data_IF_001691300565
#
_entry.id   IF_001691300565
#
_cell.length_a   1.000
_cell.length_b   1.000
_cell.length_c   1.000
_cell.angle_alpha   90.00
_cell.angle_beta   90.00
_cell.angle_gamma   90.00
#
_symmetry.space_group_name_H-M   'P 1'
#
loop_
_entity.id
_entity.type
_entity.pdbx_description
1 polymer ?
#
# COMPACT_ATOMS: atom_id res chain seq x y z
N UNK A 1 -17.00 40.30 -9.65
CA UNK A 1 -16.80 38.68 -9.44
C UNK A 1 -16.26 38.41 -8.06
N UNK A 2 -17.27 38.76 -7.14
CA UNK A 2 -16.50 39.38 -5.80
C UNK A 2 -15.40 38.48 -5.00
N UNK A 3 -14.07 38.62 -4.83
CA UNK A 3 -13.05 37.81 -4.52
C UNK A 3 -13.42 37.67 -2.67
N UNK A 4 -14.75 38.00 -2.08
CA UNK A 4 -14.90 38.23 -0.81
C UNK A 4 -15.46 36.96 -0.05
N UNK A 5 -15.13 35.99 -0.99
CA UNK A 5 -15.79 34.53 -0.13
C UNK A 5 -14.98 33.45 -0.19
N UNK A 6 -13.64 34.05 -0.38
CA UNK A 6 -12.57 32.76 -0.42
C UNK A 6 -12.16 32.27 1.03
N UNK A 7 -12.65 30.81 0.73
CA UNK A 7 -12.65 29.52 2.42
C UNK A 7 -11.27 28.87 1.85
N UNK A 8 -10.58 28.64 3.38
CA UNK A 8 -9.96 27.78 3.29
C UNK A 8 -10.50 26.75 4.22
N UNK A 9 -9.36 25.37 4.63
CA UNK A 9 -9.50 24.28 5.14
C UNK A 9 -9.06 24.71 6.77
N UNK A 10 -9.41 24.13 7.49
CA UNK A 10 -8.38 23.99 8.76
C UNK A 10 -7.60 22.35 8.51
N UNK A 11 -6.39 22.37 9.02
CA UNK A 11 -5.72 21.21 8.74
C UNK A 11 -5.28 20.18 10.28
N UNK A 12 -6.45 20.94 11.01
CA UNK A 12 -6.78 20.10 12.25
C UNK A 12 -8.14 19.44 12.36
N UNK A 13 -8.71 20.36 12.47
CA UNK A 13 -10.62 19.95 12.76
C UNK A 13 -11.05 19.63 11.15
N UNK A 14 -10.72 19.80 9.80
CA UNK A 14 -11.28 19.56 8.62
C UNK A 14 -12.27 20.51 8.21
N UNK A 15 -12.69 21.62 9.07
CA UNK A 15 -13.87 22.89 9.14
C UNK A 15 -13.20 23.64 8.03
N UNK A 16 -14.69 24.24 7.04
CA UNK A 16 -14.04 24.98 6.19
C UNK A 16 -14.44 26.55 7.05
N UNK A 17 -14.00 27.33 6.87
CA UNK A 17 -13.92 28.98 6.88
C UNK A 17 -13.58 29.88 5.88
N UNK A 18 -14.10 31.23 6.11
CA UNK A 18 -13.52 32.32 5.23
C UNK A 18 -13.00 32.74 5.94
N UNK A 19 -11.76 32.89 4.98
CA UNK A 19 -10.86 33.42 4.92
C UNK A 19 -10.44 35.02 6.38
N UNK A 20 -11.31 35.66 6.09
CA UNK A 20 -11.36 36.42 6.64
C UNK A 20 -11.81 36.61 8.49
N UNK A 21 -12.14 34.94 8.94
CA UNK A 21 -12.54 34.13 9.84
C UNK A 21 -11.72 33.25 10.22
N UNK A 22 -10.38 32.83 9.73
CA UNK A 22 -9.25 32.00 10.24
C UNK A 22 -9.31 32.40 11.48
N UNK A 23 -8.67 33.73 11.78
CA UNK A 23 -8.05 33.95 13.19
C UNK A 23 -8.99 33.84 14.07
N UNK A 24 -10.26 33.66 13.95
CA UNK A 24 -11.19 33.52 15.04
C UNK A 24 -11.60 31.74 14.89
N UNK A 25 -11.10 30.92 13.95
CA UNK A 25 -11.86 29.41 14.37
C UNK A 25 -10.78 29.11 15.40
N UNK A 26 -12.18 28.18 16.38
CA UNK A 26 -11.93 27.05 17.39
C UNK A 26 -10.02 26.70 17.64
N UNK A 27 -9.88 25.71 16.58
CA UNK A 27 -8.49 25.24 16.35
C UNK A 27 -7.50 26.26 16.69
N UNK A 28 -7.42 27.87 16.84
CA UNK A 28 -6.58 28.94 17.25
C UNK A 28 -6.30 29.31 17.99
N UNK A 29 -7.43 28.58 18.70
CA UNK A 29 -7.52 29.64 20.35
C UNK A 29 -6.28 29.32 20.72
N UNK A 30 -5.64 30.05 21.51
CA UNK A 30 -4.79 29.92 22.48
C UNK A 30 -3.10 29.98 21.46
N UNK A 31 -3.03 30.13 20.29
CA UNK A 31 -2.22 29.82 19.50
C UNK A 31 -1.92 31.86 19.05
N UNK A 32 -0.13 32.47 19.28
CA UNK A 32 -0.18 33.65 18.80
C UNK A 32 -0.37 33.82 16.98
N UNK A 33 -0.11 32.71 16.92
CA UNK A 33 0.62 32.59 15.16
C UNK A 33 -0.21 31.42 14.61
N UNK A 34 -0.82 31.45 13.11
CA UNK A 34 -0.90 30.52 12.62
C UNK A 34 -0.13 30.44 10.99
N UNK A 35 -0.17 28.96 10.24
CA UNK A 35 0.18 29.24 8.93
C UNK A 35 -0.66 29.17 8.26
N UNK A 36 -0.32 29.79 7.05
CA UNK A 36 -1.26 29.63 5.67
C UNK A 36 -0.74 29.03 4.51
N UNK A 37 -1.18 27.98 4.09
CA UNK A 37 -0.94 27.19 2.92
C UNK A 37 -1.53 27.83 1.66
N UNK A 38 -0.93 28.66 1.32
CA UNK A 38 -1.91 29.52 -0.40
C UNK A 38 -2.10 28.66 -1.53
N UNK A 39 -1.48 27.55 -1.63
CA UNK A 39 -1.28 26.37 -3.02
C UNK A 39 -2.62 25.23 -2.31
N UNK A 40 -2.83 25.00 -0.83
CA UNK A 40 -4.02 24.17 -0.65
C UNK A 40 -4.80 24.51 -0.04
N UNK A 41 -4.57 26.05 -0.09
CA UNK A 41 -6.04 26.70 1.24
C UNK A 41 -6.24 26.09 2.19
N UNK A 42 -5.17 25.83 2.89
CA UNK A 42 -5.49 25.34 4.00
C UNK A 42 -4.61 26.11 5.26
N UNK A 43 -4.99 26.13 6.59
CA UNK A 43 -4.40 26.88 7.70
C UNK A 43 -4.32 26.09 8.78
N UNK A 44 -3.25 26.50 9.37
CA UNK A 44 -2.99 25.17 10.69
C UNK A 44 -2.16 25.99 12.18
N UNK A 45 -2.54 25.80 12.97
CA UNK A 45 -1.94 26.91 14.48
C UNK A 45 -0.59 26.32 14.46
N UNK A 46 0.17 27.51 14.98
CA UNK A 46 2.06 27.25 15.36
C UNK A 46 1.84 27.90 16.34
N UNK A 47 2.89 27.18 17.04
CA UNK A 47 3.52 27.53 17.79
C UNK A 47 4.53 28.58 18.21
N UNK A 48 5.24 28.90 19.50
CA UNK A 48 6.38 29.92 19.41
C UNK A 48 7.67 29.34 19.04
N UNK A 49 7.94 28.16 19.18
CA UNK A 49 8.55 27.17 18.66
C UNK A 49 8.62 27.06 17.23
N UNK A 50 7.52 27.56 15.72
CA UNK A 50 7.41 26.84 14.63
C UNK A 50 7.36 25.88 14.85
N UNK A 51 6.26 24.91 15.55
CA UNK A 51 5.90 23.32 15.49
C UNK A 51 4.27 24.01 14.86
N UNK A 52 4.02 23.38 13.70
CA UNK A 52 2.83 23.17 13.24
C UNK A 52 1.85 22.04 13.88
N UNK A 53 0.96 22.80 13.97
CA UNK A 53 -0.07 21.32 14.42
C UNK A 53 -0.87 20.61 13.51
N UNK A 54 -0.59 19.70 12.81
CA UNK A 54 -2.37 19.19 11.73
C UNK A 54 -2.12 17.96 11.98
N UNK A 55 -4.09 17.63 11.73
CA UNK A 55 -4.46 16.34 11.72
C UNK A 55 -4.09 15.34 10.49
N UNK A 56 -3.76 14.26 11.12
CA UNK A 56 -3.73 13.05 9.34
C UNK A 56 -4.51 11.82 9.77
N UNK A 57 -5.69 11.75 8.78
CA UNK A 57 -6.34 10.55 8.63
C UNK A 57 -5.71 8.91 8.58
N UNK A 58 -5.56 8.21 9.68
CA UNK A 58 -4.73 7.06 9.09
C UNK A 58 -5.64 5.85 9.89
N UNK A 59 -6.15 4.72 8.96
CA UNK A 59 -6.67 4.07 8.18
C UNK A 59 -8.28 4.30 9.29
N UNK A 60 -8.56 5.75 9.02
CA UNK A 60 -10.03 6.31 9.29
C UNK A 60 -10.07 6.68 10.74
N UNK A 61 -8.77 6.27 11.63
CA UNK A 61 -8.88 7.78 12.96
C UNK A 61 -8.42 8.58 12.58
N UNK A 62 -8.33 9.98 13.17
CA UNK A 62 -8.08 11.41 13.28
C UNK A 62 -6.60 11.12 14.14
N UNK A 63 -5.35 11.66 14.30
CA UNK A 63 -4.41 11.35 14.91
C UNK A 63 -3.45 13.29 14.19
N UNK A 64 -3.95 13.86 15.63
CA UNK A 64 -2.89 15.00 15.36
C UNK A 64 -1.71 14.52 15.72
N UNK A 65 -0.48 15.49 14.67
CA UNK A 65 0.48 15.43 14.59
C UNK A 65 1.61 16.82 14.78
N UNK A 66 2.20 17.02 15.19
CA UNK A 66 3.13 18.22 15.39
C UNK A 66 4.22 17.90 14.76
N UNK A 67 4.39 19.01 13.77
CA UNK A 67 5.58 19.05 12.79
C UNK A 67 6.17 20.27 12.49
N UNK A 68 7.65 20.51 12.49
CA UNK A 68 8.16 21.28 12.35
C UNK A 68 7.81 22.24 11.11
N UNK A 69 7.72 23.52 11.42
CA UNK A 69 7.37 24.43 9.42
C UNK A 69 8.41 24.20 8.91
N UNK A 70 9.75 24.18 9.37
CA UNK A 70 10.73 24.04 8.27
C UNK A 70 10.64 22.40 7.63
N UNK A 71 10.29 21.51 8.39
CA UNK A 71 10.35 20.31 7.70
C UNK A 71 8.97 20.23 6.72
N UNK A 72 7.56 21.06 7.32
CA UNK A 72 6.44 20.86 6.41
C UNK A 72 6.51 21.60 4.93
N UNK A 73 7.85 22.71 5.17
CA UNK A 73 7.66 23.45 3.82
C UNK A 73 9.21 23.21 3.09
N UNK A 74 9.86 22.42 3.70
CA UNK A 74 10.41 21.39 3.12
C UNK A 74 9.42 20.10 2.19
N UNK A 75 8.60 19.50 2.71
CA UNK A 75 7.87 18.29 2.53
C UNK A 75 6.86 19.31 1.10
N UNK A 76 7.18 20.21 1.02
CA UNK A 76 5.88 21.20 -0.39
C UNK A 76 7.05 21.29 -1.11
N UNK A 77 8.51 22.15 -1.08
CA UNK A 77 9.50 22.28 -1.75
C UNK A 77 10.10 21.05 -2.66
N UNK A 78 9.72 19.86 -1.48
CA UNK A 78 9.91 18.83 -2.64
C UNK A 78 8.97 17.98 -3.49
N UNK A 79 7.58 18.77 -3.72
CA UNK A 79 6.50 18.32 -4.37
C UNK A 79 6.43 18.88 -5.71
N UNK A 80 7.51 20.59 -5.60
CA UNK A 80 7.87 21.49 -6.69
C UNK A 80 9.04 21.08 -7.69
N UNK A 81 10.17 20.58 -6.68
CA UNK A 81 11.63 20.12 -7.77
C UNK A 81 11.41 18.88 -7.76
N UNK A 82 10.85 18.09 -7.66
CA UNK A 82 10.34 16.74 -8.56
C UNK A 82 10.32 16.53 -9.85
N UNK A 83 10.29 17.55 -10.33
CA UNK A 83 10.35 17.23 -12.24
C UNK A 83 11.90 17.21 -12.79
N UNK A 84 12.86 17.57 -11.36
CA UNK A 84 14.48 17.41 -12.02
C UNK A 84 15.03 16.88 -10.80
N UNK A 85 15.54 15.87 -10.69
CA UNK A 85 16.13 15.08 -10.29
C UNK A 85 16.70 14.68 -8.63
N UNK A 86 16.11 13.95 -8.22
CA UNK A 86 16.84 12.74 -7.14
C UNK A 86 17.43 13.20 -5.85
N UNK A 87 16.38 12.14 -5.43
CA UNK A 87 17.05 11.38 -3.99
C UNK A 87 16.50 12.10 -2.80
N UNK A 88 15.67 11.70 -1.68
CA UNK A 88 16.12 10.63 -0.71
C UNK A 88 14.58 10.90 0.54
N UNK A 89 13.91 10.37 0.12
CA UNK A 89 12.84 10.18 1.45
C UNK A 89 11.50 9.06 1.15
N UNK A 90 11.86 7.87 1.53
CA UNK A 90 10.88 7.38 2.31
C UNK A 90 9.16 7.21 1.25
N UNK A 91 9.23 6.79 0.59
CA UNK A 91 8.40 6.09 -0.79
C UNK A 91 7.51 4.82 0.15
N UNK A 92 5.65 5.14 0.53
CA UNK A 92 5.18 4.06 0.71
C UNK A 92 5.44 3.56 -1.05
N UNK A 93 5.79 2.83 -1.23
CA UNK A 93 6.29 2.67 -2.72
C UNK A 93 4.83 1.98 -3.39
N UNK A 94 4.10 2.91 -3.97
CA UNK A 94 3.44 2.06 -4.99
C UNK A 94 3.70 1.60 -6.36
N UNK A 95 4.10 0.49 -6.31
CA UNK A 95 5.04 -0.09 -7.54
C UNK A 95 3.99 0.01 -8.98
N UNK A 96 4.89 0.58 -10.20
CA UNK A 96 3.97 0.89 -10.97
C UNK A 96 3.47 -0.16 -11.41
N UNK A 97 2.64 -0.48 -12.64
CA UNK A 97 2.32 -1.58 -13.08
C UNK A 97 3.33 -2.60 -13.91
N UNK A 98 4.33 -1.60 -14.56
CA UNK A 98 5.50 -2.18 -15.23
C UNK A 98 6.60 -3.72 -13.80
N UNK A 99 6.38 -3.00 -12.50
CA UNK A 99 7.31 -2.94 -11.57
C UNK A 99 6.74 -4.19 -10.96
N UNK A 100 5.46 -4.22 -11.02
CA UNK A 100 4.43 -5.00 -10.96
C UNK A 100 4.48 -6.29 -11.99
N UNK A 101 4.66 -6.42 -12.50
CA UNK A 101 4.98 -7.58 -13.82
C UNK A 101 6.55 -7.88 -13.77
N UNK A 102 7.13 -7.09 -13.75
CA UNK A 102 8.72 -7.81 -13.06
C UNK A 102 8.66 -8.57 -11.88
N UNK A 103 7.83 -8.00 -11.05
CA UNK A 103 7.66 -8.67 -9.62
C UNK A 103 7.61 -10.63 -9.86
N UNK A 104 6.43 -10.22 -10.41
CA UNK A 104 5.55 -11.68 -10.84
C UNK A 104 6.65 -12.63 -11.68
N UNK A 105 7.58 -11.99 -12.49
CA UNK A 105 8.26 -12.68 -13.40
C UNK A 105 9.72 -12.78 -12.55
N UNK A 106 9.80 -12.58 -11.68
CA UNK A 106 11.59 -11.96 -10.85
C UNK A 106 10.87 -13.18 -9.78
N UNK A 107 9.65 -13.33 -9.40
CA UNK A 107 8.68 -14.56 -8.59
C UNK A 107 8.80 -15.61 -9.32
N UNK A 108 8.13 -15.88 -10.74
CA UNK A 108 8.22 -17.27 -11.63
C UNK A 108 9.30 -17.91 -11.06
N UNK A 109 10.87 -16.86 -11.88
CA UNK A 109 12.00 -17.50 -11.89
C UNK A 109 12.65 -18.01 -10.44
N UNK A 110 12.04 -17.82 -9.56
CA UNK A 110 12.38 -18.23 -8.14
C UNK A 110 11.34 -19.76 -7.35
N UNK A 111 11.05 -20.61 -8.11
CA UNK A 111 9.91 -21.77 -7.52
C UNK A 111 9.78 -21.86 -5.63
N UNK A 112 11.34 -21.58 -5.14
CA UNK A 112 10.85 -21.65 -3.57
C UNK A 112 9.68 -20.96 -3.07
N UNK A 113 9.91 -19.70 -3.84
CA UNK A 113 8.76 -18.81 -3.41
C UNK A 113 7.73 -19.40 -3.46
N UNK A 114 6.91 -19.90 -4.48
CA UNK A 114 5.58 -19.87 -4.76
C UNK A 114 5.09 -21.92 -4.82
N UNK A 115 6.31 -22.32 -4.97
CA UNK A 115 6.07 -23.92 -5.34
C UNK A 115 6.05 -24.13 -4.47
N UNK A 116 4.76 -24.59 -2.87
CA UNK A 116 4.79 -25.31 -1.70
C UNK A 116 4.99 -26.99 -1.69
N UNK A 117 5.05 -27.16 -3.05
CA UNK A 117 5.12 -28.75 -3.29
C UNK A 117 6.79 -29.27 -3.04
N UNK A 118 7.62 -28.53 -3.41
CA UNK A 118 9.27 -28.17 -2.79
C UNK A 118 9.32 -29.06 -1.45
N UNK A 119 10.47 -29.83 -1.06
CA UNK A 119 10.99 -30.15 0.30
C UNK A 119 10.91 -28.75 1.06
N UNK A 120 10.52 -29.11 2.60
CA UNK A 120 10.52 -28.05 3.72
C UNK A 120 12.17 -27.82 3.74
N UNK A 121 13.23 -28.51 3.52
CA UNK A 121 14.41 -28.39 3.43
C UNK A 121 14.50 -27.56 2.41
N UNK A 122 14.04 -26.88 0.81
CA UNK A 122 14.57 -25.98 0.04
C UNK A 122 13.30 -24.83 0.25
N UNK A 123 12.49 -25.16 1.30
CA UNK A 123 11.45 -24.05 1.76
C UNK A 123 11.34 -23.41 3.00
N UNK A 124 13.00 -23.22 3.23
CA UNK A 124 13.47 -23.12 5.00
C UNK A 124 12.97 -21.33 4.91
N UNK A 125 12.50 -20.88 5.86
CA UNK A 125 11.97 -19.12 6.44
C UNK A 125 13.52 -18.93 6.06
N UNK A 126 15.09 -19.07 5.98
CA UNK A 126 16.26 -18.65 5.39
C UNK A 126 16.39 -18.66 4.12
N UNK A 127 15.99 -19.26 3.76
CA UNK A 127 15.96 -19.64 1.72
C UNK A 127 15.08 -18.15 1.33
N UNK A 128 13.93 -18.59 1.82
CA UNK A 128 12.56 -17.87 1.53
C UNK A 128 13.13 -16.44 1.40
N UNK A 129 13.50 -15.80 2.78
CA UNK A 129 13.80 -14.54 3.39
C UNK A 129 15.02 -14.07 2.21
N UNK A 130 16.37 -14.96 2.08
CA UNK A 130 17.21 -14.21 1.27
C UNK A 130 16.84 -14.44 -0.03
N UNK A 131 15.65 -15.26 -0.94
CA UNK A 131 14.96 -14.92 -1.88
C UNK A 131 14.29 -13.86 -2.69
N UNK A 132 13.07 -13.75 -1.51
CA UNK A 132 12.70 -12.03 -1.35
C UNK A 132 13.45 -10.95 -1.74
N UNK A 133 14.79 -10.91 -0.29
CA UNK A 133 15.54 -10.03 -0.91
C UNK A 133 16.37 -9.75 -2.14
N UNK A 134 16.36 -11.01 -3.08
CA UNK A 134 16.62 -10.70 -4.00
C UNK A 134 15.80 -10.59 -5.34
N UNK A 135 14.75 -10.72 -4.55
CA UNK A 135 13.72 -10.37 -5.80
C UNK A 135 13.15 -8.39 -5.45
N UNK A 136 13.59 -8.17 -4.04
CA UNK A 136 13.67 -6.54 -3.91
C UNK A 136 14.63 -5.86 -4.54
N UNK A 137 15.90 -6.61 -4.39
CA UNK A 137 17.19 -5.93 -5.41
C UNK A 137 17.08 -6.15 -6.70
N UNK A 138 16.37 -7.60 -7.58
CA UNK A 138 15.92 -7.48 -8.53
C UNK A 138 14.74 -5.89 -9.14
N UNK A 139 14.35 -5.84 -8.55
CA UNK A 139 13.40 -4.48 -8.38
C UNK A 139 14.44 -3.14 -8.10
N UNK A 140 15.18 -3.05 -8.20
CA UNK A 140 15.63 -1.36 -8.05
C UNK A 140 16.04 -1.62 -6.64
N UNK A 141 15.40 -1.79 -5.51
CA UNK A 141 15.01 -1.33 -4.57
C UNK A 141 14.04 -0.82 -3.93
N UNK A 142 13.21 -0.71 -4.85
CA UNK A 142 11.69 -0.01 -5.02
C UNK A 142 10.84 -0.42 -3.82
N UNK A 143 10.85 -1.72 -3.45
CA UNK A 143 10.42 -2.56 -2.24
C UNK A 143 10.78 -3.06 -1.78
N UNK A 144 11.08 -2.90 -0.69
CA UNK A 144 11.05 -3.74 0.71
C UNK A 144 10.97 -5.51 0.22
N UNK A 145 11.68 -5.95 0.65
CA UNK A 145 11.52 -7.90 0.55
C UNK A 145 9.56 -7.98 1.51
N UNK A 146 9.54 -7.41 1.98
CA UNK A 146 8.14 -7.91 2.76
C UNK A 146 7.15 -7.12 2.18
N UNK A 147 7.36 -6.12 1.86
CA UNK A 147 6.38 -5.30 0.59
C UNK A 147 6.29 -6.06 -0.70
N UNK A 148 7.39 -6.44 -1.20
CA UNK A 148 7.19 -7.25 -2.24
C UNK A 148 6.79 -8.70 -2.10
N UNK A 149 6.83 -9.26 -1.15
CA UNK A 149 6.04 -10.64 -0.85
C UNK A 149 4.24 -10.54 -0.57
N UNK A 150 4.13 -8.75 0.47
CA UNK A 150 2.92 -8.38 0.58
C UNK A 150 2.05 -7.81 -0.34
N UNK A 151 2.93 -7.36 -1.78
CA UNK A 151 2.22 -6.91 -2.81
C UNK A 151 2.01 -8.00 -3.85
N UNK A 152 3.07 -9.20 -4.02
CA UNK A 152 3.06 -10.46 -4.41
C UNK A 152 1.50 -11.39 -4.43
N UNK A 153 1.27 -11.60 -2.72
CA UNK A 153 0.25 -12.17 -2.03
C UNK A 153 -1.16 -11.54 -2.47
N UNK A 154 -1.18 -10.59 -2.42
CA UNK A 154 -2.34 -9.43 -2.99
C UNK A 154 -2.51 -9.76 -4.29
N UNK A 155 -1.44 -9.98 -5.14
CA UNK A 155 -2.01 -10.31 -6.50
C UNK A 155 -2.17 -11.92 -6.68
N UNK A 156 -1.56 -12.83 -6.03
CA UNK A 156 -2.04 -14.12 -6.42
C UNK A 156 -3.40 -14.49 -5.25
N UNK A 157 -3.72 -13.51 -4.20
CA UNK A 157 -5.56 -13.60 -3.99
C UNK A 157 -6.43 -13.46 -4.81
N UNK A 158 -5.93 -12.36 -6.09
CA UNK A 158 -6.85 -11.72 -6.92
C UNK A 158 -6.87 -12.95 -8.31
N UNK A 159 -5.55 -13.76 -8.75
CA UNK A 159 -5.62 -14.62 -9.60
C UNK A 159 -6.11 -16.24 -8.97
N UNK A 160 -6.18 -16.37 -7.56
CA UNK A 160 -6.94 -17.50 -7.06
C UNK A 160 -7.94 -17.29 -7.56
N UNK A 161 -8.97 -16.00 -7.00
CA UNK A 161 -10.47 -15.79 -6.82
C UNK A 161 -10.75 -15.97 -8.50
N UNK A 162 -9.88 -15.76 -9.34
CA UNK A 162 -10.45 -15.55 -10.71
C UNK A 162 -10.22 -16.90 -11.02
N UNK A 163 -9.40 -18.25 -10.64
CA UNK A 163 -8.85 -19.46 -11.24
C UNK A 163 -10.58 -20.28 -10.45
N UNK A 164 -11.04 -19.67 -8.99
CA UNK A 164 -11.89 -20.56 -8.23
C UNK A 164 -13.27 -20.19 -9.47
N UNK A 165 -13.69 -18.95 -9.30
CA UNK A 165 -14.66 -18.75 -10.30
C UNK A 165 -14.82 -19.12 -11.62
N UNK A 166 -13.95 -19.84 -12.38
CA UNK A 166 -13.54 -20.34 -13.68
C UNK A 166 -14.10 -22.03 -13.33
N UNK A 167 -13.29 -22.42 -12.25
CA UNK A 167 -13.33 -23.55 -12.01
C UNK A 167 -15.00 -23.99 -11.67
N UNK A 168 -15.35 -23.02 -10.67
CA UNK A 168 -17.30 -23.29 -10.45
C UNK A 168 -18.01 -22.76 -11.56
N UNK A 169 -17.71 -22.21 -12.27
CA UNK A 169 -19.06 -22.47 -13.64
C UNK A 169 -18.94 -23.58 -14.86
N UNK A 170 -19.25 -24.48 -14.12
CA UNK A 170 -20.03 -25.51 -15.18
C UNK A 170 -20.99 -24.78 -15.76
N UNK A 171 -20.68 -24.92 -17.35
CA UNK A 171 -22.01 -24.62 -18.18
C UNK A 171 -21.42 -23.49 -19.35
N UNK A 172 -22.36 -23.15 -19.99
CA UNK A 172 -22.38 -21.81 -21.12
C UNK A 172 -22.54 -20.51 -20.08
N UNK A 173 -22.67 -20.53 -19.14
CA UNK A 173 -22.00 -18.94 -18.78
C UNK A 173 -20.59 -18.63 -17.90
N UNK A 174 -19.58 -19.42 -18.30
CA UNK A 174 -18.32 -19.17 -18.48
C UNK A 174 -18.49 -17.73 -19.35
N UNK A 175 -18.42 -16.56 -18.00
CA UNK A 175 -17.74 -15.19 -18.71
C UNK A 175 -16.53 -15.07 -18.95
N UNK A 176 -16.02 -14.82 -19.67
CA UNK A 176 -14.58 -14.65 -19.82
C UNK A 176 -14.14 -13.22 -19.03
N UNK A 177 -13.82 -13.37 -17.84
CA UNK A 177 -13.53 -12.29 -17.13
C UNK A 177 -12.17 -12.60 -16.87
N UNK A 178 -11.67 -13.60 -17.21
CA UNK A 178 -10.24 -13.99 -17.29
C UNK A 178 -9.20 -13.72 -17.93
N UNK A 179 -9.35 -12.94 -19.26
CA UNK A 179 -8.78 -12.27 -20.11
C UNK A 179 -8.40 -11.09 -20.32
N UNK A 180 -9.12 -10.13 -19.16
CA UNK A 180 -9.02 -8.96 -18.53
C UNK A 180 -8.26 -8.82 -18.29
N UNK A 181 -7.79 -9.27 -17.12
CA UNK A 181 -6.93 -9.28 -15.75
C UNK A 181 -5.72 -9.21 -16.57
N UNK A 182 -4.54 -7.71 -16.36
CA UNK A 182 -3.58 -7.75 -17.37
C UNK A 182 -2.00 -8.24 -16.62
N UNK A 183 -2.54 -8.87 -15.44
CA UNK A 183 -1.27 -10.06 -15.18
C UNK A 183 -1.57 -11.33 -14.85
N UNK A 184 -2.94 -11.92 -15.80
CA UNK A 184 -3.64 -13.18 -15.97
C UNK A 184 -2.32 -14.49 -16.67
N UNK A 185 -1.75 -13.75 -17.22
CA UNK A 185 -0.94 -14.54 -18.55
C UNK A 185 0.91 -14.88 -17.50
N UNK A 186 0.93 -13.99 -16.98
CA UNK A 186 2.05 -13.36 -16.30
C UNK A 186 1.67 -14.25 -14.69
N UNK A 187 0.75 -15.19 -14.63
CA UNK A 187 0.50 -15.61 -13.58
C UNK A 187 0.15 -17.02 -14.12
N UNK A 188 0.09 -17.19 -15.01
CA UNK A 188 -0.65 -18.89 -15.20
C UNK A 188 0.08 -19.66 -14.73
N UNK A 189 1.39 -19.89 -14.51
CA UNK A 189 2.04 -20.86 -13.56
C UNK A 189 1.91 -21.16 -12.63
N UNK A 190 0.61 -20.57 -11.31
CA UNK A 190 0.17 -21.15 -10.35
C UNK A 190 -0.94 -21.45 -10.50
N UNK A 191 -1.54 -21.90 -12.03
CA UNK A 191 -2.78 -21.93 -12.11
C UNK A 191 -3.00 -23.83 -11.22
N UNK A 192 -2.12 -24.53 -11.95
CA UNK A 192 -2.10 -25.94 -11.23
C UNK A 192 -2.24 -25.73 -9.71
N UNK A 193 -1.07 -25.00 -8.91
CA UNK A 193 -1.04 -25.14 -7.73
C UNK A 193 -1.97 -24.18 -7.17
N UNK A 194 -2.89 -23.34 -7.49
CA UNK A 194 -4.20 -22.87 -6.97
C UNK A 194 -5.55 -23.69 -7.49
N UNK A 195 -5.29 -25.07 -8.61
CA UNK A 195 -6.42 -25.65 -8.66
C UNK A 195 -6.31 -27.04 -7.50
N UNK A 196 -4.57 -27.42 -7.19
CA UNK A 196 -4.68 -28.17 -6.07
C UNK A 196 -5.30 -27.63 -4.61
N UNK A 197 -6.44 -28.35 -4.93
CA UNK A 197 -7.63 -28.67 -3.34
C UNK A 197 -6.54 -28.64 -2.18
N UNK A 198 -6.37 -27.52 -1.28
CA UNK A 198 -6.14 -28.51 -0.09
C UNK A 198 -7.09 -29.10 0.41
N UNK A 199 -7.24 -30.22 0.35
CA UNK A 199 -7.26 -31.16 1.30
C UNK A 199 -7.21 -31.20 2.45
N UNK A 200 -7.88 -30.43 3.76
CA UNK A 200 -7.64 -30.27 4.63
C UNK A 200 -7.90 -32.22 5.35
N UNK A 201 -6.58 -32.52 5.44
CA UNK A 201 -6.32 -34.24 5.62
C UNK A 201 -7.19 -34.30 7.31
N UNK A 202 -8.87 -34.49 7.04
CA UNK A 202 -8.50 -35.04 8.24
C UNK A 202 -7.74 -36.41 8.78
N UNK A 203 -6.61 -36.57 8.99
CA UNK A 203 -5.69 -37.21 9.54
C UNK A 203 -6.09 -37.23 10.70
N UNK A 204 -6.63 -37.58 12.19
CA UNK A 204 -6.19 -38.72 13.18
C UNK A 204 -6.43 -39.76 12.50
N UNK A 205 -5.49 -40.64 12.45
CA UNK A 205 -5.43 -42.16 12.25
C UNK A 205 -5.99 -42.80 13.09
N UNK A 206 -6.89 -43.49 13.03
CA UNK A 206 -7.55 -45.05 13.51
C UNK A 206 -5.87 -45.68 14.27
N UNK A 207 -6.12 -46.18 15.50
CA UNK A 207 -6.82 -47.82 16.30
C UNK A 207 -6.48 -48.32 17.20
N UNK A 208 -8.52 -48.31 18.16
CA UNK A 208 -8.04 -50.04 18.21
C UNK A 208 -7.45 -50.41 19.48
N UNK A 209 -7.63 -51.05 20.58
CA UNK A 209 -7.63 -52.03 21.64
C UNK A 209 -8.61 -52.64 22.36
N UNK A 210 -9.03 -54.05 21.96
CA UNK A 210 -9.58 -54.46 22.88
C UNK A 210 -9.30 -54.81 24.42
N UNK A 211 -10.22 -55.15 25.79
CA UNK A 211 -10.50 -55.98 26.47
C UNK A 211 -11.56 -56.02 27.62
#
# INVERSE_FOLDING_TARGET
MDRENAMSTCGVCFGKVINTDIPLHSCLQGYEQFHYDEETSHFYPLTDDNVLIRCKIFDGKKEVVLQNLDDFEKEKTDSSISKKLSNKSRQKATLSFDDEEVLILEVRAREPLWNFQLNIQERNTRITNKLWNEVSQALGGKISAEGAKQKFKSLHDTYRKIIQAENLASGSARKNLDRKWRHYESMDFLRDLCLIKQTVSNMCSVEAEHD
#
